data_IF_767126536694
#
_entry.id   IF_767126536694
#
_cell.length_a   1.000
_cell.length_b   1.000
_cell.length_c   1.000
_cell.angle_alpha   90.00
_cell.angle_beta   90.00
_cell.angle_gamma   90.00
#
_symmetry.space_group_name_H-M   'P 1'
#
loop_
_entity.id
_entity.type
_entity.pdbx_description
1 polymer ?
#
# COMPACT_ATOMS: atom_id res chain seq x y z
N UNK A 1 -6.09 24.57 12.21
CA UNK A 1 -6.52 24.08 13.37
C UNK A 1 -5.59 23.25 14.07
N UNK A 2 -5.75 23.77 15.61
CA UNK A 2 -4.68 23.71 16.60
C UNK A 2 -5.19 23.55 17.77
N UNK A 3 -4.28 22.31 18.72
CA UNK A 3 -4.80 22.19 20.02
C UNK A 3 -6.38 20.80 19.88
N UNK A 4 -6.38 20.86 18.39
CA UNK A 4 -7.72 19.93 18.66
C UNK A 4 -7.55 18.25 18.98
N UNK A 5 -8.51 17.46 18.78
CA UNK A 5 -8.44 15.60 19.04
C UNK A 5 -8.41 15.18 19.93
N UNK A 6 -8.99 15.88 21.57
CA UNK A 6 -9.56 15.17 22.28
C UNK A 6 -10.10 13.93 21.92
N UNK A 7 -10.30 12.93 23.29
CA UNK A 7 -11.24 12.07 23.39
C UNK A 7 -12.87 12.45 23.22
N UNK A 8 -13.47 11.27 22.28
CA UNK A 8 -14.90 11.67 21.75
C UNK A 8 -15.16 9.95 21.34
N UNK A 9 -16.53 10.18 21.97
CA UNK A 9 -17.15 8.88 21.83
C UNK A 9 -16.88 7.34 20.03
N UNK A 10 -16.36 8.00 19.37
CA UNK A 10 -15.78 7.19 18.21
C UNK A 10 -14.91 6.31 17.99
N UNK A 11 -14.11 7.26 19.48
CA UNK A 11 -12.81 6.20 19.80
C UNK A 11 -11.24 6.90 19.02
N UNK A 12 -11.72 7.47 17.57
CA UNK A 12 -11.25 8.32 16.47
C UNK A 12 -10.43 10.03 17.40
N UNK A 13 -9.14 10.09 16.56
CA UNK A 13 -8.43 11.71 17.26
C UNK A 13 -8.01 11.93 16.46
N UNK A 14 -8.35 13.28 15.90
CA UNK A 14 -7.27 14.32 14.81
C UNK A 14 -8.08 15.41 14.81
N UNK A 15 -7.52 16.51 14.30
CA UNK A 15 -7.43 18.00 14.13
C UNK A 15 -8.89 18.34 13.45
N UNK A 16 -8.84 17.40 12.15
CA UNK A 16 -10.09 16.89 11.60
C UNK A 16 -10.22 16.01 11.43
N UNK A 17 -11.83 15.68 12.32
CA UNK A 17 -12.26 13.62 11.79
C UNK A 17 -13.88 14.05 10.53
N UNK A 18 -13.36 13.16 9.62
CA UNK A 18 -14.41 12.86 8.98
C UNK A 18 -15.20 11.66 9.19
N UNK A 19 -15.66 11.79 9.39
CA UNK A 19 -17.59 10.96 9.67
C UNK A 19 -18.55 10.89 8.65
N UNK A 20 -18.87 9.95 8.30
CA UNK A 20 -20.28 9.82 7.27
C UNK A 20 -20.68 8.36 6.91
N UNK A 21 -21.91 8.70 7.78
CA UNK A 21 -22.56 7.15 7.36
C UNK A 21 -23.48 7.31 6.31
N UNK A 22 -24.22 8.54 5.54
CA UNK A 22 -24.85 8.13 4.83
C UNK A 22 -24.27 9.36 3.32
N UNK A 23 -24.21 9.13 2.51
CA UNK A 23 -24.04 9.82 0.80
C UNK A 23 -22.02 10.12 0.82
N UNK A 24 -21.97 10.64 0.22
CA UNK A 24 -20.68 11.10 -0.50
C UNK A 24 -20.35 12.27 0.11
N UNK A 25 -19.89 12.40 1.49
CA UNK A 25 -19.17 13.86 2.21
C UNK A 25 -18.28 13.95 1.31
N UNK A 26 -18.46 15.58 1.39
CA UNK A 26 -16.90 15.95 0.10
C UNK A 26 -16.62 17.19 0.64
N UNK A 27 -15.22 16.81 1.80
CA UNK A 27 -14.44 18.07 2.38
C UNK A 27 -13.57 18.61 1.27
N UNK A 28 -13.43 19.96 1.34
CA UNK A 28 -12.36 20.51 0.58
C UNK A 28 -11.63 21.34 1.85
N UNK A 29 -9.64 20.92 1.66
CA UNK A 29 -9.08 21.59 2.75
C UNK A 29 -7.68 22.32 1.58
N UNK A 30 -7.80 23.90 1.34
CA UNK A 30 -7.31 24.54 0.63
C UNK A 30 -6.39 25.79 1.37
N UNK A 31 -4.94 25.78 1.49
CA UNK A 31 -4.18 26.89 2.31
C UNK A 31 -4.39 26.85 3.81
N UNK A 32 -4.72 25.85 4.74
CA UNK A 32 -4.57 25.41 5.91
C UNK A 32 -3.62 25.08 6.45
N UNK A 33 -3.32 25.02 8.03
CA UNK A 33 -2.40 24.77 8.83
C UNK A 33 -3.10 23.73 10.12
N UNK A 34 -2.77 22.66 10.17
CA UNK A 34 -3.15 21.38 10.84
C UNK A 34 -2.09 21.45 11.69
N UNK A 35 -1.91 21.96 12.91
CA UNK A 35 -0.70 21.82 13.87
C UNK A 35 -0.92 21.66 15.23
N UNK A 36 -0.33 20.91 16.32
CA UNK A 36 -0.33 20.75 17.40
C UNK A 36 -1.51 20.16 17.78
N UNK A 37 -2.24 18.54 16.95
CA UNK A 37 -2.96 18.04 18.01
C UNK A 37 -2.73 17.01 18.43
N UNK A 38 -3.71 16.73 19.19
CA UNK A 38 -3.20 15.68 20.56
C UNK A 38 -2.86 14.78 19.68
N UNK A 39 -3.55 14.01 18.80
CA UNK A 39 -2.96 12.99 17.38
C UNK A 39 -2.58 13.27 16.14
N UNK A 40 -4.14 13.12 15.64
CA UNK A 40 -3.53 13.12 13.86
C UNK A 40 -3.97 14.70 13.63
N UNK A 41 -3.75 14.88 12.42
CA UNK A 41 -4.29 16.15 11.49
C UNK A 41 -5.27 16.08 11.11
N UNK A 42 -5.34 14.96 10.46
CA UNK A 42 -7.05 14.54 9.66
C UNK A 42 -6.75 12.72 9.72
N UNK A 43 -8.22 12.74 10.19
CA UNK A 43 -8.31 11.06 10.40
C UNK A 43 -9.66 10.83 9.44
N UNK A 44 -10.16 10.14 8.19
CA UNK A 44 -10.93 9.54 7.68
C UNK A 44 -10.64 8.25 7.64
N UNK A 45 -11.40 7.23 8.00
CA UNK A 45 -11.27 6.29 8.02
C UNK A 45 -12.60 5.42 7.53
N UNK A 46 -13.56 5.95 6.66
CA UNK A 46 -14.85 5.71 6.40
C UNK A 46 -14.99 5.70 4.75
N UNK A 47 -15.50 4.55 4.24
CA UNK A 47 -15.59 4.64 2.85
C UNK A 47 -16.31 5.26 1.81
N UNK A 48 -17.48 6.25 2.78
CA UNK A 48 -18.30 6.76 1.90
C UNK A 48 -18.27 8.59 2.49
N UNK A 49 -17.53 8.71 3.12
CA UNK A 49 -16.42 9.85 3.19
C UNK A 49 -15.93 10.29 2.59
N UNK A 50 -15.56 11.17 1.48
CA UNK A 50 -14.45 11.69 1.06
C UNK A 50 -13.90 12.82 0.99
N UNK A 51 -12.85 12.73 0.44
CA UNK A 51 -12.33 14.26 -0.38
C UNK A 51 -12.56 14.89 -1.33
N UNK A 52 -12.42 16.13 -1.80
CA UNK A 52 -12.73 16.41 -2.82
C UNK A 52 -11.30 16.59 -2.95
N UNK A 53 -10.37 17.91 -1.91
CA UNK A 53 -9.04 17.58 -2.24
C UNK A 53 -9.03 17.96 -1.10
N UNK A 54 -7.42 18.05 -0.94
CA UNK A 54 -6.64 18.20 0.23
C UNK A 54 -5.13 18.77 -0.62
N UNK A 55 -5.10 20.27 -0.60
CA UNK A 55 -3.89 20.90 -1.02
C UNK A 55 -3.34 21.99 -0.20
N UNK A 56 -2.40 22.53 -0.42
CA UNK A 56 -1.54 23.72 -0.46
C UNK A 56 -1.68 23.60 1.56
N UNK A 57 -1.93 22.42 2.06
CA UNK A 57 -1.88 22.69 3.42
C UNK A 57 -0.49 21.85 4.15
N UNK A 58 -0.36 22.62 5.47
CA UNK A 58 0.97 22.51 6.03
C UNK A 58 0.04 21.34 7.41
N UNK A 59 0.78 20.51 7.29
CA UNK A 59 0.41 19.51 8.70
C UNK A 59 2.24 19.57 9.80
N UNK A 60 1.55 20.36 10.97
CA UNK A 60 3.03 20.44 11.85
C UNK A 60 2.80 20.25 13.53
N UNK A 61 3.91 18.79 13.75
CA UNK A 61 3.90 18.38 15.02
C UNK A 61 2.70 18.52 16.03
N UNK A 62 1.69 17.41 15.21
CA UNK A 62 0.82 16.98 15.56
C UNK A 62 0.89 15.86 16.72
N UNK A 63 0.29 14.89 17.13
CA UNK A 63 0.51 13.74 17.64
C UNK A 63 1.39 12.42 17.59
N UNK A 64 2.16 12.83 16.59
CA UNK A 64 3.05 11.85 15.58
C UNK A 64 2.48 11.50 14.38
N UNK A 65 1.23 12.20 13.60
CA UNK A 65 0.86 11.85 12.53
C UNK A 65 0.37 13.17 11.98
N UNK A 66 0.42 13.25 10.16
CA UNK A 66 -0.26 14.00 9.75
C UNK A 66 -1.38 13.84 9.55
N UNK A 67 -1.94 12.56 9.05
CA UNK A 67 -2.84 11.97 8.32
C UNK A 67 -3.39 10.38 8.82
N UNK A 68 -4.59 9.77 8.81
CA UNK A 68 -4.70 8.59 9.13
C UNK A 68 -5.91 8.25 8.36
N UNK A 69 -5.53 7.74 6.92
CA UNK A 69 -6.47 7.16 5.74
C UNK A 69 -6.91 5.98 5.54
N UNK A 70 -8.00 5.60 4.95
CA UNK A 70 -8.01 4.80 4.14
C UNK A 70 -7.25 5.06 2.89
N UNK A 71 -6.95 4.23 2.17
CA UNK A 71 -6.19 3.82 0.91
C UNK A 71 -6.59 4.60 -0.57
N UNK A 72 -7.89 3.97 -0.50
CA UNK A 72 -8.64 4.79 -1.16
C UNK A 72 -8.87 6.02 -1.66
N UNK A 73 -8.73 7.20 -0.39
CA UNK A 73 -8.69 8.48 -0.09
C UNK A 73 -7.21 8.85 -1.11
N UNK A 74 -6.40 8.64 -0.94
CA UNK A 74 -5.31 9.40 -1.41
C UNK A 74 -4.89 9.98 -2.47
N UNK A 75 -6.37 9.74 -3.54
CA UNK A 75 -6.31 10.23 -4.74
C UNK A 75 -6.61 11.63 -4.51
N UNK A 76 -7.35 11.85 -3.26
CA UNK A 76 -7.25 13.51 -3.51
C UNK A 76 -6.41 14.35 -2.13
N UNK A 77 -5.52 13.73 -2.25
CA UNK A 77 -4.21 14.31 -1.61
C UNK A 77 -3.41 15.03 -2.58
N UNK A 78 -3.33 16.17 -2.07
CA UNK A 78 -2.44 17.34 -3.29
C UNK A 78 -1.08 16.48 -3.23
N UNK A 79 0.24 17.35 -4.05
CA UNK A 79 1.65 16.41 -3.94
C UNK A 79 2.32 18.06 -3.37
N UNK A 80 1.85 19.41 -3.27
CA UNK A 80 1.82 20.23 -2.29
C UNK A 80 1.92 20.61 -1.48
N UNK A 81 1.38 19.42 -0.48
CA UNK A 81 0.77 19.73 0.80
C UNK A 81 2.38 19.87 1.78
N UNK A 82 2.54 20.01 3.21
CA UNK A 82 3.34 19.87 3.76
C UNK A 82 3.56 18.85 5.05
N UNK A 83 4.29 17.69 4.83
CA UNK A 83 4.20 17.07 6.14
C UNK A 83 5.33 16.84 6.79
N UNK A 84 5.64 17.12 8.31
CA UNK A 84 6.68 17.05 8.84
C UNK A 84 6.50 15.56 9.94
N UNK A 85 5.23 15.25 9.78
CA UNK A 85 4.53 13.41 10.09
C UNK A 85 4.58 12.79 9.80
N UNK A 86 4.31 11.49 9.87
CA UNK A 86 3.95 10.22 9.00
C UNK A 86 2.68 10.46 8.49
N UNK A 87 2.05 9.81 7.39
CA UNK A 87 1.25 9.37 7.23
C UNK A 87 0.95 7.82 7.02
N UNK A 88 0.00 7.54 7.79
CA UNK A 88 -0.70 6.22 7.71
C UNK A 88 -1.63 5.95 7.22
N UNK A 89 -1.66 4.24 5.87
CA UNK A 89 -2.86 4.60 5.21
C UNK A 89 -3.53 3.16 5.90
N UNK A 90 -4.75 2.48 5.27
CA UNK A 90 -5.14 0.97 5.13
C UNK A 90 -6.28 0.60 4.41
N UNK A 91 -6.31 -0.55 4.30
CA UNK A 91 -8.08 -1.17 3.94
C UNK A 91 -8.12 -1.22 2.26
N UNK A 92 -9.37 -1.59 2.13
CA UNK A 92 -9.77 -1.95 0.89
C UNK A 92 -9.53 -0.65 -0.17
N UNK A 93 -9.26 -0.90 -1.17
CA UNK A 93 -9.48 -0.21 -2.74
C UNK A 93 -9.89 -0.59 -3.66
N UNK A 94 -11.40 -0.26 -3.79
CA UNK A 94 -12.25 -0.96 -4.29
C UNK A 94 -12.88 0.42 -5.81
N UNK A 95 -11.95 1.17 -5.89
CA UNK A 95 -11.93 1.74 -6.91
C UNK A 95 -10.65 2.44 -7.64
N UNK A 96 -10.41 2.55 -8.95
CA UNK A 96 -8.84 3.23 -9.16
C UNK A 96 -8.56 4.39 -8.80
N UNK A 97 -7.45 4.07 -7.79
CA UNK A 97 -6.96 5.39 -7.14
C UNK A 97 -5.17 5.58 -7.63
N UNK A 98 -4.72 7.15 -7.70
CA UNK A 98 -3.39 6.70 -7.68
C UNK A 98 -2.82 7.83 -6.63
N UNK A 99 -1.74 7.01 -5.67
CA UNK A 99 -1.14 8.09 -5.19
C UNK A 99 -0.38 9.46 -5.26
N UNK A 100 -0.20 10.11 -4.35
CA UNK A 100 0.61 11.33 -4.73
C UNK A 100 1.56 11.21 -4.48
N UNK A 101 2.67 11.66 -5.48
CA UNK A 101 3.88 11.48 -5.24
C UNK A 101 4.38 12.78 -4.41
N UNK A 102 4.55 12.10 -2.97
CA UNK A 102 5.03 12.83 -2.15
C UNK A 102 6.69 12.11 -1.62
N UNK A 103 7.04 13.46 -0.69
CA UNK A 103 9.22 12.89 -0.43
C UNK A 103 9.12 12.17 0.86
N UNK A 104 7.75 11.90 1.90
CA UNK A 104 7.94 11.03 2.80
C UNK A 104 7.35 9.53 2.63
N UNK A 105 7.62 8.77 3.08
CA UNK A 105 7.21 7.30 2.95
C UNK A 105 5.38 7.19 3.70
N UNK A 106 4.43 6.46 3.19
CA UNK A 106 3.16 5.78 3.31
C UNK A 106 3.32 4.44 4.04
N UNK A 107 2.80 4.94 5.21
CA UNK A 107 2.89 3.89 6.31
C UNK A 107 1.61 3.24 6.51
N UNK A 108 1.88 1.54 6.23
CA UNK A 108 0.42 0.55 6.25
C UNK A 108 0.34 0.19 7.66
N UNK A 109 -0.49 0.53 7.89
CA UNK A 109 -0.60 0.05 9.21
C UNK A 109 -2.06 -1.15 9.70
N UNK A 110 -2.64 -1.24 8.57
CA UNK A 110 -3.40 -2.50 8.09
C UNK A 110 -3.20 -2.72 6.69
N UNK A 111 -3.27 -4.54 5.99
CA UNK A 111 -2.90 -4.46 4.62
C UNK A 111 -4.24 -3.99 3.83
N UNK A 112 -3.77 -3.41 2.40
CA UNK A 112 -4.16 -3.27 1.25
C UNK A 112 -4.73 -3.85 0.59
N UNK A 113 -6.63 -4.07 0.66
CA UNK A 113 -6.85 -5.06 -0.58
C UNK A 113 -7.15 -4.90 -1.97
N UNK A 114 -6.87 -4.98 -2.81
CA UNK A 114 -6.99 -4.35 -3.82
C UNK A 114 -8.34 -5.26 -4.97
N UNK A 115 -9.63 -4.85 -4.79
CA UNK A 115 -10.49 -5.52 -5.92
C UNK A 115 -12.00 -4.79 -5.62
N UNK A 116 -12.53 -4.91 -6.76
CA UNK A 116 -14.27 -4.74 -6.84
C UNK A 116 -14.57 -6.30 -7.95
N UNK A 117 -15.90 -6.45 -7.44
CA UNK A 117 -16.12 -7.88 -8.51
C UNK A 117 -16.75 -6.71 -9.54
N UNK A 118 -17.78 -5.70 -9.20
CA UNK A 118 -18.34 -5.19 -10.36
C UNK A 118 -17.25 -3.86 -11.61
N UNK A 119 -16.06 -3.27 -10.85
CA UNK A 119 -16.14 -2.29 -11.16
C UNK A 119 -14.35 -2.96 -10.31
N UNK A 120 -13.53 -3.31 -11.66
CA UNK A 120 -11.99 -3.77 -10.70
C UNK A 120 -11.02 -2.74 -10.83
N UNK A 121 -10.48 -2.30 -9.65
CA UNK A 121 -10.08 -0.78 -9.28
C UNK A 121 -8.64 -1.79 -9.91
N UNK A 122 -7.67 -0.47 -10.23
CA UNK A 122 -6.35 -0.30 -10.36
C UNK A 122 -5.64 0.74 -8.99
N UNK A 123 -4.77 0.04 -8.22
CA UNK A 123 -4.14 1.02 -7.75
C UNK A 123 -2.66 1.35 -8.36
N UNK A 124 -2.37 2.63 -8.59
CA UNK A 124 -1.23 2.90 -9.09
C UNK A 124 -0.10 3.76 -7.90
N UNK A 125 0.79 3.44 -8.19
CA UNK A 125 1.78 4.27 -7.37
C UNK A 125 2.76 5.03 -7.79
N UNK A 126 3.03 6.67 -7.95
CA UNK A 126 4.12 6.98 -8.89
C UNK A 126 5.69 6.53 -8.62
N UNK A 127 6.57 6.79 -9.44
CA UNK A 127 8.24 6.35 -9.51
C UNK A 127 8.57 7.36 -7.82
N UNK A 128 9.19 6.04 -7.17
CA UNK A 128 10.03 6.70 -6.21
C UNK A 128 9.27 6.82 -4.86
N UNK A 129 7.83 6.26 -5.32
CA UNK A 129 6.87 5.95 -3.81
C UNK A 129 7.52 4.78 -2.70
N UNK A 130 8.16 5.21 -1.76
CA UNK A 130 7.91 4.22 -0.13
C UNK A 130 6.74 3.29 0.60
N UNK A 131 6.68 2.44 0.54
CA UNK A 131 5.30 1.83 1.24
C UNK A 131 6.26 1.27 2.23
N UNK A 132 5.70 1.06 3.85
CA UNK A 132 5.98 0.31 5.12
C UNK A 132 5.01 0.04 5.88
N UNK A 133 5.28 -1.01 6.18
CA UNK A 133 4.43 -2.28 6.04
C UNK A 133 4.63 -2.99 7.78
N UNK A 134 3.84 -2.68 8.32
CA UNK A 134 3.44 -3.12 9.54
C UNK A 134 3.36 -4.56 9.90
N UNK A 135 3.84 -5.45 10.81
CA UNK A 135 3.71 -6.60 10.64
C UNK A 135 2.98 -7.02 11.01
N UNK A 136 1.94 -8.35 10.15
CA UNK A 136 1.12 -9.19 9.60
C UNK A 136 0.28 -8.02 8.90
N UNK A 137 0.93 -7.40 7.89
CA UNK A 137 0.09 -6.68 6.83
C UNK A 137 0.63 -7.06 5.60
N UNK A 138 0.15 -6.41 4.14
CA UNK A 138 0.34 -7.03 2.96
C UNK A 138 -0.30 -6.03 1.60
N UNK A 139 0.14 -6.64 0.59
CA UNK A 139 -0.94 -6.06 -0.35
C UNK A 139 -1.31 -7.59 -0.96
N UNK A 140 -2.69 -7.43 -1.17
CA UNK A 140 -3.63 -8.53 -1.70
C UNK A 140 -4.42 -7.90 -2.88
N UNK A 141 -3.98 -8.26 -3.65
CA UNK A 141 -4.79 -7.72 -5.37
C UNK A 141 -5.15 -9.07 -5.99
N UNK A 142 -6.66 -8.40 -6.10
CA UNK A 142 -7.57 -9.76 -6.51
C UNK A 142 -8.72 -10.04 -5.27
N UNK A 143 -8.57 -9.42 -4.06
CA UNK A 143 -9.01 -9.34 -2.90
C UNK A 143 -10.59 -9.59 -2.83
N UNK A 144 -11.01 -9.04 -3.45
CA UNK A 144 -12.38 -9.16 -3.84
C UNK A 144 -13.23 -9.08 -4.69
N UNK A 145 -12.95 -9.77 -5.69
CA UNK A 145 -13.22 -9.77 -7.40
C UNK A 145 -12.33 -9.15 -8.03
N UNK A 146 -11.82 -8.83 -9.24
CA UNK A 146 -10.60 -8.55 -10.05
C UNK A 146 -10.26 -7.11 -9.49
N UNK A 147 -8.92 -6.75 -9.75
CA UNK A 147 -8.25 -5.50 -9.66
C UNK A 147 -6.34 -5.76 -9.96
N UNK A 148 -5.70 -4.61 -9.63
CA UNK A 148 -4.67 -4.29 -10.15
C UNK A 148 -3.86 -3.64 -9.50
N UNK A 149 -2.61 -3.98 -9.35
CA UNK A 149 -1.37 -3.19 -8.97
C UNK A 149 -0.17 -2.55 -9.71
N UNK A 150 -0.35 -1.21 -10.18
CA UNK A 150 0.61 -0.45 -11.23
C UNK A 150 2.16 -0.18 -10.66
N UNK A 151 2.53 -0.03 -10.73
CA UNK A 151 4.28 -0.19 -9.63
C UNK A 151 5.21 0.02 -10.47
N UNK A 152 6.28 1.56 -10.48
CA UNK A 152 7.18 1.02 -11.05
C UNK A 152 8.18 2.11 -10.62
N UNK A 153 9.71 1.59 -10.05
CA UNK A 153 10.56 2.07 -9.10
C UNK A 153 9.66 2.20 -7.58
N UNK A 154 9.23 1.57 -7.54
CA UNK A 154 8.73 1.85 -6.16
C UNK A 154 9.47 0.77 -5.28
N UNK A 155 9.73 1.13 -3.42
CA UNK A 155 9.94 0.45 -2.74
C UNK A 155 8.97 -0.23 -1.42
N UNK A 156 8.72 -1.68 -1.52
CA UNK A 156 7.95 -1.53 -0.19
C UNK A 156 8.49 -2.26 0.12
N UNK A 157 8.62 -2.10 2.14
CA UNK A 157 9.73 -2.47 3.00
C UNK A 157 8.90 -2.90 4.56
N UNK A 158 9.49 -3.15 5.38
CA UNK A 158 9.51 -2.67 7.20
C UNK A 158 8.94 -1.35 7.35
N UNK A 159 8.11 -1.50 8.38
CA UNK A 159 7.90 0.05 9.34
C UNK A 159 8.81 -0.26 10.47
N UNK A 160 9.29 -1.18 10.50
CA UNK A 160 10.13 -1.39 12.00
C UNK A 160 11.37 -0.50 11.53
N UNK A 161 11.93 0.11 13.04
CA UNK A 161 12.71 0.55 13.10
C UNK A 161 14.28 0.12 13.11
N UNK A 162 14.20 -1.72 12.84
CA UNK A 162 15.45 -2.36 12.48
C UNK A 162 15.05 -3.34 11.86
N UNK A 163 14.66 -3.51 10.48
CA UNK A 163 14.05 -4.47 9.88
C UNK A 163 14.60 -5.53 9.91
N UNK A 164 13.39 -6.57 9.52
CA UNK A 164 14.34 -8.27 9.67
C UNK A 164 13.11 -8.94 8.41
N UNK A 165 13.81 -9.96 8.01
CA UNK A 165 13.35 -10.93 6.91
C UNK A 165 12.11 -11.28 7.89
N UNK A 166 11.03 -11.37 7.09
CA UNK A 166 9.42 -11.85 7.84
C UNK A 166 9.06 -11.04 8.51
N UNK A 167 9.51 -9.61 7.99
CA UNK A 167 8.24 -8.58 9.20
C UNK A 167 7.22 -8.54 8.98
N UNK A 168 6.81 -8.53 7.40
CA UNK A 168 5.61 -8.71 6.83
C UNK A 168 4.96 -9.32 5.87
N UNK A 169 4.11 -9.67 5.19
CA UNK A 169 3.37 -10.74 4.71
C UNK A 169 4.21 -10.66 3.23
N UNK A 170 3.94 -9.95 2.52
CA UNK A 170 4.30 -9.36 0.94
C UNK A 170 3.35 -8.71 0.05
N UNK A 171 3.87 -9.23 -1.38
CA UNK A 171 2.83 -9.27 -2.24
C UNK A 171 2.14 -10.12 -2.73
N UNK A 172 0.72 -10.58 -2.65
CA UNK A 172 0.06 -11.60 -3.30
C UNK A 172 -1.19 -11.25 -4.36
N UNK A 173 -0.77 -12.34 -5.10
CA UNK A 173 -1.44 -11.70 -6.77
C UNK A 173 -2.26 -12.73 -6.72
N UNK A 174 -3.85 -12.45 -6.60
CA UNK A 174 -5.02 -13.52 -6.44
C UNK A 174 -5.00 -14.12 -7.65
N UNK A 175 -5.94 -15.24 -8.02
CA UNK A 175 -6.37 -15.52 -9.04
C UNK A 175 -7.30 -14.79 -10.42
N UNK A 176 -7.81 -13.68 -9.94
CA UNK A 176 -8.17 -12.65 -10.39
C UNK A 176 -7.81 -11.32 -11.03
N UNK A 177 -6.41 -11.27 -10.18
CA UNK A 177 -5.15 -10.41 -10.86
C UNK A 177 -5.41 -10.30 -12.63
N UNK A 178 -5.47 -9.02 -12.51
CA UNK A 178 -5.43 -8.44 -14.32
C UNK A 178 -4.71 -7.46 -14.21
N UNK A 179 -3.67 -6.87 -14.68
CA UNK A 179 -3.15 -5.91 -15.43
C UNK A 179 -2.07 -5.42 -14.32
N UNK A 180 -2.10 -5.83 -13.72
CA UNK A 180 -1.03 -5.63 -12.48
C UNK A 180 0.46 -5.47 -13.16
N UNK A 181 1.24 -4.10 -12.69
CA UNK A 181 2.83 -3.88 -13.42
C UNK A 181 3.52 -3.91 -12.25
N UNK A 182 4.49 -4.59 -12.20
CA UNK A 182 5.70 -4.62 -10.99
C UNK A 182 7.26 -4.31 -11.60
N UNK A 183 7.34 -3.17 -12.09
CA UNK A 183 8.47 -2.99 -13.09
C UNK A 183 9.61 -2.33 -12.29
N UNK A 184 11.28 -2.44 -12.13
CA UNK A 184 11.99 -2.14 -11.33
C UNK A 184 11.79 -1.62 -9.97
N UNK A 185 11.26 -2.19 -9.56
CA UNK A 185 10.38 -2.26 -7.92
C UNK A 185 11.54 -3.05 -6.94
N UNK A 186 11.10 -3.06 -5.82
CA UNK A 186 12.42 -3.35 -4.44
C UNK A 186 11.09 -4.28 -3.62
N UNK A 187 11.17 -4.98 -3.07
CA UNK A 187 10.50 -5.62 -1.75
C UNK A 187 11.77 -6.31 -0.82
N UNK A 188 11.92 -5.52 -0.06
CA UNK A 188 12.38 -5.97 1.37
C UNK A 188 11.79 -6.67 2.62
N UNK A 189 12.69 -7.30 3.14
CA UNK A 189 12.32 -7.65 4.33
C UNK A 189 11.04 -8.01 4.99
N UNK A 190 10.43 -9.27 3.77
CA UNK A 190 9.05 -9.25 3.67
C UNK A 190 9.36 -10.90 3.82
N UNK A 191 8.17 -11.68 3.24
CA UNK A 191 8.27 -13.18 3.17
C UNK A 191 7.42 -14.32 4.68
N UNK A 192 7.23 -13.31 5.38
CA UNK A 192 6.00 -14.00 6.36
C UNK A 192 5.19 -14.81 5.92
N UNK A 193 4.76 -16.06 6.52
CA UNK A 193 3.26 -16.62 6.27
C UNK A 193 2.44 -15.77 6.87
N UNK A 194 1.72 -15.81 5.46
CA UNK A 194 0.57 -14.90 5.16
C UNK A 194 -1.19 -15.60 5.41
N UNK A 195 -2.41 -15.24 5.06
CA UNK A 195 -3.54 -15.88 5.18
C UNK A 195 -3.28 -16.56 3.68
N UNK A 196 -2.81 -16.13 2.29
CA UNK A 196 -2.86 -17.09 1.27
C UNK A 196 -1.92 -17.56 0.92
N UNK A 197 -0.59 -17.60 1.37
CA UNK A 197 0.34 -18.42 1.27
C UNK A 197 2.01 -17.78 1.45
N UNK A 198 3.06 -18.07 1.52
CA UNK A 198 4.18 -17.61 2.51
C UNK A 198 5.13 -17.67 0.99
N UNK A 199 5.60 -15.91 1.25
CA UNK A 199 6.33 -15.20 0.33
C UNK A 199 6.17 -13.28 -0.13
N UNK A 200 7.16 -13.48 -0.07
CA UNK A 200 7.65 -11.63 -0.54
C UNK A 200 6.83 -11.36 -1.77
N UNK A 201 6.62 -12.40 -2.53
CA UNK A 201 6.08 -12.41 -3.55
C UNK A 201 5.19 -13.70 -3.92
N UNK A 202 3.59 -13.71 -3.51
CA UNK A 202 2.77 -15.01 -3.71
C UNK A 202 1.99 -14.55 -4.88
N UNK A 203 2.09 -15.94 -5.93
CA UNK A 203 0.68 -15.80 -6.76
C UNK A 203 0.05 -17.01 -6.76
N UNK A 204 -1.22 -16.61 -6.09
CA UNK A 204 -2.71 -17.88 -5.97
C UNK A 204 -2.81 -18.53 -7.22
N UNK A 205 -3.07 -19.62 -7.13
CA UNK A 205 -3.90 -20.90 -7.97
C UNK A 205 -3.04 -21.23 -8.88
N UNK A 206 -3.46 -21.68 -9.77
CA UNK A 206 -2.54 -23.34 -11.12
C UNK A 206 -1.90 -22.18 -12.38
N UNK A 207 -2.03 -21.18 -12.11
CA UNK A 207 -1.84 -19.71 -13.16
C UNK A 207 -0.40 -19.61 -13.40
N UNK A 208 0.08 -19.56 -14.74
CA UNK A 208 1.69 -19.30 -14.87
C UNK A 208 2.26 -17.80 -14.70
N UNK A 209 0.62 -16.99 -13.97
CA UNK A 209 1.23 -16.06 -13.54
C UNK A 209 -0.26 -15.15 -14.05
N UNK A 210 -1.16 -14.02 -13.45
CA UNK A 210 -2.41 -13.58 -13.45
C UNK A 210 -2.10 -13.12 -14.59
N UNK A 211 -3.35 -12.89 -15.41
CA UNK A 211 -3.37 -12.70 -16.50
C UNK A 211 -3.04 -11.38 -17.68
N UNK A 212 -2.14 -10.92 -18.28
CA UNK A 212 -1.52 -9.53 -18.15
C UNK A 212 -0.52 -9.02 -17.41
N UNK A 213 -0.39 -9.54 -16.08
CA UNK A 213 0.65 -8.87 -15.07
C UNK A 213 2.25 -9.08 -15.70
N UNK A 214 2.49 -8.20 -15.45
CA UNK A 214 3.68 -7.69 -15.79
C UNK A 214 5.13 -7.79 -14.65
N UNK A 215 5.93 -8.65 -14.63
CA UNK A 215 6.98 -8.50 -13.06
C UNK A 215 8.01 -8.50 -14.00
N UNK A 216 9.10 -7.25 -14.24
CA UNK A 216 10.23 -7.45 -14.78
C UNK A 216 11.07 -6.35 -13.84
N UNK A 217 12.21 -6.76 -13.91
CA UNK A 217 13.23 -5.95 -12.78
C UNK A 217 13.22 -6.04 -11.64
N UNK A 218 12.04 -7.10 -11.04
CA UNK A 218 11.81 -6.98 -9.37
C UNK A 218 12.95 -7.38 -8.70
N UNK A 219 13.38 -6.80 -7.42
CA UNK A 219 14.24 -7.10 -6.63
C UNK A 219 13.25 -8.21 -5.31
N UNK A 220 14.14 -8.60 -4.77
CA UNK A 220 13.37 -8.94 -3.71
C UNK A 220 14.87 -8.91 -2.70
N UNK A 221 14.76 -8.54 -1.28
CA UNK A 221 15.85 -8.59 -0.81
C UNK A 221 15.65 -8.86 0.57
N UNK A 222 16.35 -9.85 1.38
CA UNK A 222 16.42 -9.96 2.52
C UNK A 222 15.03 -10.32 3.35
N UNK A 223 14.80 -11.25 2.38
CA UNK A 223 13.16 -12.06 2.35
C UNK A 223 13.31 -13.32 3.15
N UNK A 224 12.34 -13.89 4.43
CA UNK A 224 12.32 -14.59 4.74
C UNK A 224 12.02 -16.26 3.93
N UNK A 225 10.55 -15.71 3.47
CA UNK A 225 10.96 -16.44 1.73
C UNK A 225 10.45 -15.68 0.62
N UNK A 226 11.34 -15.97 -0.07
CA UNK A 226 11.26 -14.94 -1.54
C UNK A 226 10.21 -15.26 -2.07
N UNK A 227 9.25 -16.30 -2.48
CA UNK A 227 8.62 -17.13 -3.66
C UNK A 227 7.85 -18.03 -2.88
N UNK A 228 6.17 -17.82 -3.40
CA UNK A 228 5.47 -18.94 -3.47
C UNK A 228 4.30 -18.89 -4.62
N UNK A 229 3.88 -19.70 -5.05
CA UNK A 229 3.35 -19.68 -5.84
C UNK A 229 3.64 -21.61 -6.91
N UNK A 230 2.76 -21.40 -8.02
CA UNK A 230 2.46 -22.39 -8.83
C UNK A 230 4.42 -22.84 -9.63
N UNK A 231 4.24 -23.93 -9.90
CA UNK A 231 5.76 -23.82 -10.70
C UNK A 231 5.91 -23.12 -11.64
N UNK A 232 5.14 -23.17 -12.81
CA UNK A 232 4.94 -22.91 -14.06
C UNK A 232 4.93 -21.03 -13.56
N UNK A 233 4.18 -20.57 -12.63
CA UNK A 233 4.75 -18.95 -12.15
C UNK A 233 6.06 -18.49 -11.99
N UNK A 234 6.12 -19.52 -11.36
CA UNK A 234 8.11 -19.14 -10.91
C UNK A 234 8.59 -19.63 -11.87
N UNK A 235 8.86 -20.20 -13.18
CA UNK A 235 9.11 -20.16 -14.33
C UNK A 235 9.13 -19.22 -14.97
N UNK A 236 8.21 -18.23 -14.90
CA UNK A 236 7.81 -17.27 -15.96
C UNK A 236 8.72 -16.33 -15.39
N UNK A 237 8.68 -15.97 -14.06
CA UNK A 237 9.44 -15.10 -13.43
C UNK A 237 11.10 -15.25 -13.53
N UNK A 238 11.65 -16.73 -13.46
CA UNK A 238 12.76 -16.93 -13.47
C UNK A 238 13.43 -16.26 -14.81
N UNK A 239 12.76 -16.40 -16.06
CA UNK A 239 13.28 -16.14 -17.37
C UNK A 239 14.19 -14.93 -17.31
N UNK A 240 15.21 -14.72 -17.72
CA UNK A 240 16.12 -14.01 -17.62
C UNK A 240 16.07 -12.44 -18.20
N UNK A 241 15.09 -12.51 -19.44
CA UNK A 241 14.60 -11.57 -20.06
C UNK A 241 13.81 -10.61 -19.09
N UNK A 242 13.47 -10.59 -18.30
CA UNK A 242 13.17 -10.07 -17.15
C UNK A 242 13.49 -9.15 -16.51
N UNK A 243 14.62 -10.22 -16.00
CA UNK A 243 15.42 -9.45 -14.93
C UNK A 243 15.70 -9.77 -13.33
N UNK A 244 14.53 -10.27 -13.29
CA UNK A 244 14.46 -10.26 -11.40
C UNK A 244 15.22 -10.64 -10.46
N UNK A 245 15.37 -10.53 -9.50
CA UNK A 245 16.36 -11.12 -8.37
C UNK A 245 16.14 -11.11 -7.19
N UNK A 246 16.91 -12.35 -6.57
CA UNK A 246 16.63 -12.37 -5.09
C UNK A 246 18.10 -12.58 -4.55
N UNK A 247 17.87 -11.24 -3.44
CA UNK A 247 19.42 -10.74 -3.30
C UNK A 247 20.80 -10.61 -3.79
N UNK A 248 20.52 -10.24 -4.95
CA UNK A 248 20.94 -9.34 -6.05
C UNK A 248 21.96 -10.72 -6.70
N UNK A 249 20.85 -11.77 -6.88
CA UNK A 249 21.14 -13.07 -7.83
C UNK A 249 20.18 -12.56 -8.56
N UNK A 250 20.23 -13.61 -9.94
CA UNK A 250 18.94 -13.88 -10.84
C UNK A 250 17.97 -14.76 -9.92
N UNK A 251 16.53 -14.62 -10.29
CA UNK A 251 15.61 -15.06 -9.54
C UNK A 251 15.38 -16.39 -10.12
N UNK A 252 15.42 -17.30 -9.31
CA UNK A 252 15.44 -19.14 -9.22
C UNK A 252 14.33 -19.73 -8.30
N UNK A 253 13.66 -20.31 -9.17
CA UNK A 253 12.81 -21.27 -8.39
C UNK A 253 13.44 -22.38 -6.97
N UNK A 254 12.78 -21.60 -5.94
CA UNK A 254 13.06 -23.06 -4.81
C UNK A 254 12.87 -24.41 -5.04
N UNK A 255 13.88 -25.41 -5.00
CA UNK A 255 13.69 -27.01 -5.06
C UNK A 255 12.64 -27.36 -4.51
N UNK A 256 11.95 -27.68 -5.00
CA UNK A 256 10.71 -28.92 -4.72
C UNK A 256 11.28 -29.82 -3.06
N UNK A 257 11.11 -29.71 -2.33
CA UNK A 257 11.74 -30.36 -0.78
C UNK A 257 10.81 -31.74 -1.05
#
# INVERSE_FOLDING_TARGET
IEFAGHENFTGLQGGIMVYGSQGDGRISLSNCTLRQNARQGIINLQEKAAFVKVESTTFEKNGGTSMNLLAQHMGQIADNNKFDEKITISGKIHRSVTFPKLAIPFFVDSSLDIGDDENPPTLTLPEGTVLRFKAETGIFVASEGAGALVARKVTFTSNLPTPKAGDWYGITLREKTTGTSLEECLIEFAGQGGPIGTGALVVEGDSVIPKNAKVTKLGIKSAETAWGGPAAACEELAKAEHGNTVDDKPFACPKEE
#
